data_IF_176997816984
#
_entry.id   IF_176997816984
#
_cell.length_a   1.000
_cell.length_b   1.000
_cell.length_c   1.000
_cell.angle_alpha   90.00
_cell.angle_beta   90.00
_cell.angle_gamma   90.00
#
_symmetry.space_group_name_H-M   'P 1'
#
loop_
_entity.id
_entity.type
_entity.pdbx_description
1 polymer ?
#
# COMPACT_ATOMS: atom_id res chain seq x y z
N UNK A 1 27.35 -31.37 9.09
CA UNK A 1 26.05 -31.87 9.40
C UNK A 1 26.27 -33.37 8.91
N UNK A 2 26.42 -34.01 7.17
CA UNK A 2 26.36 -34.53 6.61
C UNK A 2 27.53 -35.70 6.89
N UNK A 3 28.96 -34.91 6.50
CA UNK A 3 30.18 -36.19 7.38
C UNK A 3 29.94 -36.09 8.63
N UNK A 4 29.32 -35.49 9.39
CA UNK A 4 29.06 -35.81 11.19
C UNK A 4 28.12 -36.96 11.45
N UNK A 5 27.65 -37.25 10.72
CA UNK A 5 26.49 -38.42 10.88
C UNK A 5 25.17 -37.86 11.48
N UNK A 6 24.81 -36.51 11.84
CA UNK A 6 23.76 -35.66 12.05
C UNK A 6 23.29 -35.37 10.92
N UNK A 7 23.07 -35.23 9.98
CA UNK A 7 21.89 -35.79 8.68
C UNK A 7 22.18 -36.77 7.13
N UNK A 8 21.23 -36.83 6.92
CA UNK A 8 21.55 -38.02 6.31
C UNK A 8 21.59 -37.27 4.82
N UNK A 9 22.25 -38.23 3.94
CA UNK A 9 21.85 -37.79 2.39
C UNK A 9 20.58 -38.09 1.82
N UNK A 10 20.17 -39.27 2.10
CA UNK A 10 18.28 -39.46 2.05
C UNK A 10 17.58 -37.76 2.43
N UNK A 11 17.70 -37.48 3.15
CA UNK A 11 16.98 -36.73 3.99
C UNK A 11 17.28 -35.03 3.05
N UNK A 12 18.20 -34.85 2.56
CA UNK A 12 18.80 -33.99 1.64
C UNK A 12 18.80 -34.15 0.35
N UNK A 13 18.31 -34.93 -0.70
CA UNK A 13 17.91 -36.38 -1.70
C UNK A 13 16.30 -35.62 -1.88
N UNK A 14 15.66 -35.55 -0.80
CA UNK A 14 14.43 -35.66 -0.07
C UNK A 14 14.50 -34.29 -0.61
N UNK A 15 15.20 -33.27 -0.43
CA UNK A 15 14.62 -31.46 -0.66
C UNK A 15 15.20 -31.50 -1.93
N UNK A 16 16.09 -31.70 -2.39
CA UNK A 16 16.84 -31.39 -3.38
C UNK A 16 15.52 -32.38 -5.07
N UNK A 17 14.98 -33.18 -4.51
CA UNK A 17 13.69 -33.63 -5.65
C UNK A 17 12.77 -32.83 -5.52
N UNK A 18 12.29 -32.66 -4.93
CA UNK A 18 11.61 -31.25 -4.43
C UNK A 18 11.57 -29.77 -5.11
N UNK A 19 12.78 -29.53 -5.02
CA UNK A 19 13.33 -28.70 -5.97
C UNK A 19 13.60 -28.55 -7.08
N UNK A 20 14.09 -29.84 -7.45
CA UNK A 20 14.33 -30.12 -9.53
C UNK A 20 13.04 -30.50 -9.87
N UNK A 21 11.74 -31.05 -9.44
CA UNK A 21 10.30 -31.24 -10.10
C UNK A 21 10.14 -29.99 -10.41
N UNK A 22 10.19 -28.67 -9.89
CA UNK A 22 9.51 -27.51 -9.72
C UNK A 22 10.19 -27.31 -11.34
N UNK A 23 11.56 -27.40 -11.45
CA UNK A 23 12.49 -27.14 -12.63
C UNK A 23 11.91 -27.64 -13.84
N UNK A 24 11.89 -29.32 -13.63
CA UNK A 24 11.41 -30.25 -14.67
C UNK A 24 10.09 -29.70 -15.04
N UNK A 25 9.15 -29.81 -14.32
CA UNK A 25 8.01 -29.04 -14.73
C UNK A 25 7.40 -27.42 -15.33
N UNK A 26 8.94 -26.67 -15.22
CA UNK A 26 8.83 -25.51 -15.86
C UNK A 26 9.64 -25.52 -16.94
N UNK A 27 10.06 -27.06 -17.70
CA UNK A 27 10.87 -27.18 -18.98
C UNK A 27 12.30 -26.58 -18.83
N UNK A 28 12.60 -25.68 -17.48
CA UNK A 28 14.18 -25.49 -17.46
C UNK A 28 15.64 -26.21 -18.28
N UNK A 29 15.17 -27.60 -18.64
CA UNK A 29 16.40 -28.11 -18.48
C UNK A 29 16.04 -28.64 -20.28
N UNK A 30 15.12 -28.60 -21.09
CA UNK A 30 14.67 -28.75 -22.11
C UNK A 30 14.87 -27.64 -22.96
N UNK A 31 14.02 -26.28 -22.71
CA UNK A 31 14.03 -24.77 -23.14
C UNK A 31 14.49 -23.73 -22.07
N UNK A 32 15.64 -23.39 -21.33
CA UNK A 32 15.85 -22.54 -20.63
C UNK A 32 15.40 -20.93 -21.12
N UNK A 33 15.30 -20.53 -22.15
CA UNK A 33 15.77 -19.84 -22.93
C UNK A 33 14.47 -18.95 -22.92
N UNK A 34 14.46 -17.43 -23.29
CA UNK A 34 13.08 -16.97 -23.08
C UNK A 34 12.79 -16.40 -24.16
N UNK A 35 11.97 -16.12 -25.16
CA UNK A 35 11.35 -15.91 -26.36
C UNK A 35 11.07 -14.15 -26.19
N UNK A 36 11.72 -13.50 -26.71
CA UNK A 36 11.97 -12.14 -26.57
C UNK A 36 10.97 -11.16 -26.95
N UNK A 37 10.47 -11.45 -28.30
CA UNK A 37 9.62 -10.98 -28.82
C UNK A 37 7.97 -11.56 -28.15
N UNK A 38 8.26 -12.94 -27.62
CA UNK A 38 6.95 -13.10 -27.19
C UNK A 38 6.68 -12.28 -25.62
N UNK A 39 7.89 -12.02 -25.06
CA UNK A 39 7.96 -11.83 -23.68
C UNK A 39 6.99 -10.12 -24.00
N UNK A 40 8.22 -9.36 -24.82
CA UNK A 40 7.64 -7.88 -24.89
C UNK A 40 5.93 -7.86 -25.57
N UNK A 41 5.48 -8.59 -26.18
CA UNK A 41 4.18 -8.89 -26.43
C UNK A 41 3.21 -9.31 -25.58
N UNK A 42 3.70 -9.61 -24.12
CA UNK A 42 2.78 -10.70 -23.42
C UNK A 42 3.52 -9.36 -22.00
N UNK A 43 3.98 -8.83 -21.80
CA UNK A 43 3.96 -7.98 -20.50
C UNK A 43 3.27 -6.49 -20.85
N UNK A 44 2.65 -6.12 -20.44
CA UNK A 44 1.72 -4.89 -20.04
C UNK A 44 0.45 -5.20 -20.53
N UNK A 45 -0.29 -6.00 -21.31
CA UNK A 45 -1.11 -6.70 -21.59
C UNK A 45 -2.39 -6.01 -21.26
N UNK A 46 -3.53 -5.33 -22.28
CA UNK A 46 -4.33 -4.21 -21.62
C UNK A 46 -5.07 -5.07 -20.54
N UNK A 47 -5.99 -6.61 -20.78
CA UNK A 47 -6.18 -7.47 -19.93
C UNK A 47 -5.34 -7.93 -18.71
N UNK A 48 -4.28 -7.60 -18.62
CA UNK A 48 -3.30 -8.08 -17.30
C UNK A 48 -3.57 -6.46 -16.36
N UNK A 49 -3.41 -5.13 -17.25
CA UNK A 49 -3.43 -3.99 -16.81
C UNK A 49 -4.83 -3.68 -16.27
N UNK A 50 -5.92 -4.58 -16.62
CA UNK A 50 -7.31 -3.97 -16.03
C UNK A 50 -7.57 -5.25 -14.98
N UNK A 51 -7.18 -6.41 -15.06
CA UNK A 51 -6.81 -7.18 -13.78
C UNK A 51 -6.31 -6.77 -12.92
N UNK A 52 -5.24 -6.55 -12.85
CA UNK A 52 -4.14 -5.39 -11.81
C UNK A 52 -4.89 -4.27 -11.42
N UNK A 53 -5.78 -3.30 -12.03
CA UNK A 53 -6.24 -2.16 -11.44
C UNK A 53 -7.78 -2.61 -10.70
N UNK A 54 -8.46 -3.50 -11.00
CA UNK A 54 -9.53 -4.43 -10.90
C UNK A 54 -8.87 -4.84 -8.78
N UNK A 55 -8.03 -5.70 -9.29
CA UNK A 55 -7.25 -5.74 -7.91
C UNK A 55 -6.96 -4.88 -6.89
N UNK A 56 -6.11 -3.73 -7.65
CA UNK A 56 -5.76 -2.61 -6.13
C UNK A 56 -7.75 -1.89 -6.09
N UNK A 57 -8.25 -2.07 -6.78
CA UNK A 57 -9.72 -1.53 -6.36
C UNK A 57 -10.14 -2.62 -5.14
N UNK A 58 -10.35 -3.69 -5.26
CA UNK A 58 -10.90 -4.46 -4.25
C UNK A 58 -10.30 -4.35 -3.41
N UNK A 59 -8.58 -4.20 -3.38
CA UNK A 59 -7.70 -3.89 -1.74
C UNK A 59 -8.34 -2.96 -0.99
N UNK A 60 -8.95 -2.06 -1.48
CA UNK A 60 -9.33 -1.28 -1.17
C UNK A 60 -10.60 -0.76 0.06
N UNK A 61 -10.18 -0.66 1.36
CA UNK A 61 -11.16 -1.77 2.37
C UNK A 61 -11.81 -0.15 2.74
N UNK A 62 -13.07 0.16 2.91
CA UNK A 62 -14.11 1.36 3.52
C UNK A 62 -14.35 1.20 4.82
N UNK A 63 -13.68 1.68 5.54
CA UNK A 63 -13.89 1.13 7.12
C UNK A 63 -15.18 2.40 7.80
N UNK A 64 -15.31 3.04 7.28
CA UNK A 64 -16.04 4.47 7.48
C UNK A 64 -16.76 5.30 6.42
N UNK A 65 -18.25 5.80 6.33
CA UNK A 65 -18.35 6.95 5.50
C UNK A 65 -19.60 7.54 6.33
N UNK A 66 -19.39 8.23 6.62
CA UNK A 66 -20.56 9.06 7.66
C UNK A 66 -21.20 10.23 6.51
N UNK A 67 -22.65 10.35 7.38
CA UNK A 67 -23.40 10.64 5.71
C UNK A 67 -23.70 10.67 4.52
N UNK A 68 -22.99 9.16 4.05
CA UNK A 68 -22.69 8.63 2.77
C UNK A 68 -21.63 9.99 2.12
N UNK A 69 -20.52 10.17 2.90
CA UNK A 69 -19.82 11.27 2.22
C UNK A 69 -18.80 10.56 0.66
N UNK A 70 -19.09 9.90 1.38
CA UNK A 70 -18.26 9.02 -0.39
C UNK A 70 -19.60 8.22 -1.04
N UNK A 71 -19.65 8.21 -2.49
CA UNK A 71 -18.94 8.58 -3.33
C UNK A 71 -18.96 10.09 -3.49
N UNK A 72 -17.64 10.92 -3.65
CA UNK A 72 -17.85 12.41 -4.04
C UNK A 72 -18.82 12.86 -5.19
N UNK A 73 -19.76 13.78 -5.02
CA UNK A 73 -20.67 14.08 -6.28
C UNK A 73 -19.33 14.86 -7.07
N UNK A 74 -19.12 14.34 -8.16
CA UNK A 74 -18.54 14.95 -9.08
C UNK A 74 -18.62 16.53 -9.90
N UNK A 75 -17.20 17.42 -9.42
CA UNK A 75 -17.25 18.52 -10.61
C UNK A 75 -17.76 19.76 -9.62
N UNK A 76 -17.93 19.87 -8.38
CA UNK A 76 -18.76 21.07 -7.68
C UNK A 76 -17.80 21.38 -6.24
N UNK A 77 -17.00 20.27 -5.78
CA UNK A 77 -16.67 20.37 -3.97
C UNK A 77 -15.17 21.25 -4.51
N UNK A 78 -14.64 22.09 -3.45
CA UNK A 78 -13.79 23.04 -2.97
C UNK A 78 -12.62 21.36 -2.08
N UNK A 79 -11.73 21.04 -2.86
CA UNK A 79 -10.97 19.93 -2.20
C UNK A 79 -9.81 20.29 -1.90
N UNK A 80 -9.81 20.41 -0.39
CA UNK A 80 -8.12 20.26 0.12
C UNK A 80 -7.24 19.22 0.37
N UNK A 81 -6.45 18.98 -0.18
CA UNK A 81 -5.57 17.67 -0.34
C UNK A 81 -4.04 17.97 0.42
N UNK A 82 -4.42 16.54 1.34
CA UNK A 82 -2.90 16.30 1.95
C UNK A 82 -2.15 14.61 1.70
N UNK A 83 -0.70 14.94 1.29
CA UNK A 83 -0.40 13.66 0.50
C UNK A 83 -0.69 12.99 -0.42
N UNK A 84 -1.33 13.93 -0.96
CA UNK A 84 -1.92 13.67 -2.86
C UNK A 84 -2.14 14.39 -3.71
N UNK A 85 -1.71 13.48 -4.69
CA UNK A 85 -1.21 14.16 -5.92
C UNK A 85 -2.68 15.21 -6.14
N UNK A 86 -2.98 16.43 -6.78
CA UNK A 86 -3.42 17.67 -6.67
C UNK A 86 -4.18 17.48 -8.16
N UNK A 87 -3.47 16.78 -8.99
CA UNK A 87 -3.43 16.65 -10.42
C UNK A 87 -4.90 15.27 -10.14
N UNK A 88 -4.65 14.79 -9.37
CA UNK A 88 -5.92 13.62 -9.37
C UNK A 88 -7.04 14.51 -8.70
N UNK A 89 -6.94 15.05 -7.72
CA UNK A 89 -8.16 15.63 -6.90
C UNK A 89 -9.03 16.59 -8.26
N UNK A 90 -8.00 17.19 -8.59
CA UNK A 90 -8.69 18.11 -9.52
C UNK A 90 -9.69 17.65 -10.68
N UNK A 91 -9.61 16.16 -10.91
CA UNK A 91 -10.14 15.67 -11.67
C UNK A 91 -11.70 15.34 -11.23
N UNK A 92 -11.79 15.61 -9.80
CA UNK A 92 -13.23 15.22 -9.19
C UNK A 92 -13.72 17.19 -8.47
N UNK A 93 -12.95 17.97 -8.09
CA UNK A 93 -13.37 19.03 -7.54
C UNK A 93 -12.00 20.04 -8.05
N UNK A 94 -12.51 21.20 -7.66
CA UNK A 94 -11.47 22.56 -7.66
C UNK A 94 -10.51 22.55 -6.21
N UNK A 95 -9.40 22.32 -6.79
CA UNK A 95 -8.26 22.16 -5.52
C UNK A 95 -8.12 23.25 -4.75
N UNK A 96 -8.48 23.56 -3.64
CA UNK A 96 -7.68 24.68 -2.57
C UNK A 96 -6.31 24.90 -1.96
N UNK A 97 -5.96 26.16 -1.93
CA UNK A 97 -4.62 25.53 -0.98
C UNK A 97 -4.52 25.69 1.01
N UNK A 98 -5.79 25.90 0.82
CA UNK A 98 -5.83 26.19 2.64
C UNK A 98 -7.10 25.09 2.67
N UNK A 99 -7.29 24.48 4.03
CA UNK A 99 -8.27 23.55 4.71
C UNK A 99 -10.20 24.38 4.98
N UNK A 100 -9.43 25.36 5.15
CA UNK A 100 -10.73 26.60 5.48
C UNK A 100 -11.40 27.11 4.45
N UNK A 101 -10.62 26.94 3.14
CA UNK A 101 -11.77 27.39 1.68
C UNK A 101 -12.17 26.04 1.27
N UNK A 102 -12.06 24.71 2.19
CA UNK A 102 -12.36 23.56 1.61
C UNK A 102 -13.97 23.02 1.87
N UNK A 103 -14.65 22.61 0.80
CA UNK A 103 -16.03 21.57 1.19
C UNK A 103 -15.88 20.36 2.17
N UNK A 104 -14.46 19.59 1.15
CA UNK A 104 -14.26 18.58 1.79
C UNK A 104 -12.57 18.55 1.72
N UNK A 105 -11.91 17.50 2.66
CA UNK A 105 -10.61 17.13 2.14
C UNK A 105 -9.96 15.78 2.20
N UNK A 106 -8.99 15.62 1.84
CA UNK A 106 -8.58 14.16 1.26
C UNK A 106 -7.28 14.12 2.24
N UNK A 107 -6.78 13.06 2.91
CA UNK A 107 -5.65 13.50 3.36
C UNK A 107 -5.28 11.74 3.68
N UNK A 108 -4.18 11.62 3.04
CA UNK A 108 -3.48 10.32 2.63
C UNK A 108 -2.14 10.29 4.06
N UNK A 109 -1.97 9.45 4.47
CA UNK A 109 -1.27 8.30 5.72
C UNK A 109 -1.12 7.39 5.32
N UNK A 110 0.17 6.95 5.63
CA UNK A 110 0.99 5.70 6.16
C UNK A 110 0.92 5.13 7.60
N UNK A 111 1.00 4.00 7.93
CA UNK A 111 1.03 3.77 9.32
C UNK A 111 2.30 4.49 9.69
N UNK A 112 2.42 4.81 11.21
CA UNK A 112 3.75 5.47 11.73
C UNK A 112 4.37 4.33 12.08
N UNK A 113 5.72 4.79 11.89
CA UNK A 113 7.24 3.93 11.69
C UNK A 113 8.22 4.68 12.39
N UNK A 114 9.15 4.16 13.19
CA UNK A 114 10.41 5.10 13.38
C UNK A 114 11.86 4.18 12.54
N UNK A 115 12.52 5.43 11.83
CA UNK A 115 13.75 4.81 11.49
C UNK A 115 14.84 4.56 12.24
N UNK A 116 15.50 3.17 12.26
CA UNK A 116 15.91 2.65 13.07
C UNK A 116 17.84 3.65 12.38
N UNK A 117 18.35 3.95 13.21
CA UNK A 117 20.05 4.45 12.89
C UNK A 117 20.66 3.57 13.38
N UNK A 118 20.85 3.39 11.91
CA UNK A 118 22.07 1.77 12.05
C UNK A 118 22.49 1.56 10.14
N UNK A 119 23.99 1.28 10.23
CA UNK A 119 24.69 1.26 8.59
C UNK A 119 24.04 -0.10 8.14
N UNK A 120 23.47 -0.81 8.66
CA UNK A 120 22.69 -2.28 8.10
C UNK A 120 21.81 -1.84 7.17
N UNK A 121 21.49 -2.07 5.73
CA UNK A 121 20.90 -1.71 4.90
C UNK A 121 19.33 -2.44 5.09
N UNK A 122 19.76 -3.85 5.60
CA UNK A 122 18.30 -4.01 5.42
C UNK A 122 17.15 -3.95 6.82
N UNK A 123 18.33 -3.57 7.73
CA UNK A 123 16.96 -3.57 9.01
C UNK A 123 16.75 -2.06 8.99
N UNK A 124 17.11 -0.99 7.90
CA UNK A 124 16.23 0.27 7.70
C UNK A 124 15.18 -0.28 6.93
N UNK A 125 14.88 -1.02 6.07
CA UNK A 125 13.81 -1.31 5.27
C UNK A 125 12.63 -1.85 6.16
N UNK A 126 12.74 -2.42 7.14
CA UNK A 126 11.66 -3.40 7.89
C UNK A 126 11.51 -1.60 8.60
N UNK A 127 9.79 -1.29 8.38
CA UNK A 127 9.35 -0.42 9.56
C UNK A 127 8.87 -1.14 10.52
N UNK A 128 9.15 -0.14 11.96
CA UNK A 128 9.26 -0.77 12.96
C UNK A 128 8.75 0.22 13.79
N UNK A 129 8.90 0.66 15.56
CA UNK A 129 8.00 1.23 16.39
C UNK A 129 7.04 1.38 16.74
N UNK A 130 6.68 2.16 17.04
CA UNK A 130 5.23 2.94 17.36
C UNK A 130 4.22 2.56 16.57
N UNK A 131 2.77 2.62 16.56
CA UNK A 131 2.10 2.26 15.99
C UNK A 131 1.07 3.37 15.35
N UNK A 132 1.07 4.13 16.72
CA UNK A 132 0.17 5.99 16.81
C UNK A 132 0.85 6.68 16.46
N UNK A 133 0.05 7.91 15.91
CA UNK A 133 0.77 8.90 15.89
C UNK A 133 1.01 9.91 16.82
N UNK A 134 2.31 10.77 16.82
CA UNK A 134 2.51 11.30 18.06
C UNK A 134 3.03 13.07 17.53
N UNK A 135 2.69 13.93 18.56
CA UNK A 135 3.66 15.10 18.75
C UNK A 135 2.66 16.24 17.58
N UNK A 136 3.31 17.05 16.94
CA UNK A 136 3.07 17.55 16.06
C UNK A 136 2.42 17.12 15.17
N UNK A 137 2.83 15.82 14.17
CA UNK A 137 2.28 14.95 13.58
C UNK A 137 0.71 14.91 13.62
N UNK A 138 0.33 14.18 14.77
CA UNK A 138 -0.75 13.70 15.15
C UNK A 138 -2.17 15.09 15.44
N UNK A 139 -0.86 15.94 15.93
CA UNK A 139 -1.55 17.19 16.26
C UNK A 139 -2.38 18.14 15.52
N UNK A 140 -1.30 18.38 13.82
CA UNK A 140 -1.73 18.69 12.66
C UNK A 140 -2.54 17.79 12.16
N UNK A 141 -2.89 16.59 11.81
CA UNK A 141 -4.04 15.47 11.56
C UNK A 141 -5.27 15.84 12.06
N UNK A 142 -5.39 16.25 13.59
CA UNK A 142 -6.73 16.24 14.39
C UNK A 142 -7.26 17.64 14.58
N UNK A 143 -6.32 18.36 14.10
CA UNK A 143 -6.14 20.12 13.49
C UNK A 143 -7.28 20.28 12.22
N UNK A 144 -6.71 19.01 11.27
CA UNK A 144 -7.51 19.07 9.94
C UNK A 144 -8.80 18.59 10.35
N UNK A 145 -8.64 17.37 10.55
CA UNK A 145 -10.13 16.90 10.59
C UNK A 145 -11.12 17.72 11.84
N UNK A 146 -10.71 18.75 12.46
CA UNK A 146 -11.93 19.94 13.42
C UNK A 146 -12.04 20.98 12.14
N UNK A 147 -11.20 21.34 11.22
CA UNK A 147 -10.95 22.36 10.52
C UNK A 147 -12.28 22.34 9.35
N UNK A 148 -12.49 21.03 8.88
CA UNK A 148 -13.04 20.48 7.69
C UNK A 148 -13.10 18.88 7.53
N UNK A 149 -14.79 19.27 7.06
CA UNK A 149 -14.85 17.14 6.45
C UNK A 149 -13.86 16.70 5.79
N UNK A 150 -13.51 15.93 6.70
CA UNK A 150 -12.11 14.79 6.05
C UNK A 150 -12.26 13.28 5.59
N UNK A 151 -11.96 12.90 4.53
CA UNK A 151 -11.60 11.50 4.25
C UNK A 151 -10.31 11.37 4.42
N UNK A 152 -9.92 10.29 4.77
CA UNK A 152 -8.40 9.94 5.18
C UNK A 152 -8.42 8.62 4.61
N UNK A 153 -7.50 8.26 3.87
CA UNK A 153 -6.70 7.34 2.36
C UNK A 153 -5.53 6.48 3.59
N UNK A 154 -5.80 5.68 4.26
CA UNK A 154 -4.66 5.05 5.16
C UNK A 154 -4.06 3.80 4.43
N UNK A 155 -2.30 4.12 4.12
CA UNK A 155 -1.85 2.97 3.33
C UNK A 155 -1.09 1.71 4.61
N UNK A 156 -2.26 0.67 5.25
CA UNK A 156 -1.22 0.00 6.36
C UNK A 156 -0.73 -1.12 6.54
N UNK A 157 0.67 -0.62 5.89
CA UNK A 157 1.72 -2.36 6.27
C UNK A 157 1.72 -2.99 7.69
N UNK A 158 1.60 -2.10 8.54
CA UNK A 158 1.17 -2.83 10.19
C UNK A 158 0.03 -2.02 10.15
N UNK A 159 -0.84 -2.92 11.50
CA UNK A 159 -1.95 -2.70 12.42
C UNK A 159 -1.69 -1.20 12.83
N UNK A 160 -2.52 -0.08 12.50
CA UNK A 160 -2.60 1.33 13.27
C UNK A 160 -3.49 1.80 14.08
N UNK A 161 -3.11 2.42 15.24
CA UNK A 161 -3.32 2.73 16.11
C UNK A 161 -4.25 4.19 16.32
N UNK A 162 -5.08 4.69 15.83
CA UNK A 162 -6.01 5.71 15.10
C UNK A 162 -7.02 5.93 16.09
N UNK A 163 -7.40 5.83 16.81
CA UNK A 163 -9.02 5.72 17.90
C UNK A 163 -9.26 7.52 17.33
N UNK A 164 -8.91 8.12 17.74
CA UNK A 164 -9.16 9.77 17.96
C UNK A 164 -9.10 10.25 16.21
N UNK A 165 -8.29 9.80 15.21
CA UNK A 165 -8.65 9.85 13.65
C UNK A 165 -9.94 8.87 13.00
N UNK A 166 -9.56 8.10 13.43
CA UNK A 166 -10.96 7.50 13.10
C UNK A 166 -12.44 8.03 13.51
N UNK A 167 -12.38 8.38 14.89
CA UNK A 167 -13.50 9.33 15.49
C UNK A 167 -13.32 10.31 14.19
N UNK A 168 -12.52 11.41 14.06
CA UNK A 168 -12.56 12.62 13.47
C UNK A 168 -12.80 12.55 12.05
N UNK A 169 -12.72 11.39 11.20
CA UNK A 169 -12.35 11.55 9.96
C UNK A 169 -14.41 11.10 9.54
N UNK A 170 -14.73 11.42 7.80
CA UNK A 170 -16.24 11.40 7.68
C UNK A 170 -16.11 10.29 6.91
N UNK A 171 -14.79 9.95 6.10
CA UNK A 171 -14.59 8.71 5.38
C UNK A 171 -13.33 8.23 5.88
N UNK A 172 -13.20 6.87 5.86
CA UNK A 172 -11.82 5.93 6.15
C UNK A 172 -11.66 4.84 5.18
#
# INVERSE_FOLDING_TARGET
LVKAGKLTEKRIDESVRRLLRQKFQLGLFDDPYVNVDQAVQTVGKPEWKKAGEDAQRRAITLLKNDSKVLPLAAGKLKIYVRNVDPKVAALYGTVVSKPEEADIAILRLNTPWVPIDTKNFMARMFHHGDLDFKGNEKDSILQLLRTVPTIVDIYIDRPAVIPEISAGAKGL
#
